data_IF_992026484939
#
_entry.id   IF_992026484939
#
_cell.length_a   1.000
_cell.length_b   1.000
_cell.length_c   1.000
_cell.angle_alpha   90.00
_cell.angle_beta   90.00
_cell.angle_gamma   90.00
#
_symmetry.space_group_name_H-M   'P 1'
#
loop_
_entity.id
_entity.type
_entity.pdbx_description
1 polymer ?
#
# COMPACT_ATOMS: atom_id res chain seq x y z
N UNK A 1 -9.41 -31.52 -13.08
CA UNK A 1 -8.42 -32.63 -11.81
C UNK A 1 -7.65 -31.19 -10.74
N UNK A 2 -8.28 -30.83 -9.93
CA UNK A 2 -7.84 -29.97 -9.01
C UNK A 2 -6.67 -30.76 -8.39
N UNK A 3 -5.08 -30.24 -8.57
CA UNK A 3 -3.97 -30.57 -7.62
C UNK A 3 -4.52 -30.40 -6.25
N UNK A 4 -4.31 -31.44 -5.44
CA UNK A 4 -4.69 -30.99 -3.87
C UNK A 4 -3.25 -30.03 -3.61
N UNK A 5 -3.82 -28.65 -2.87
CA UNK A 5 -2.89 -27.61 -2.48
C UNK A 5 -1.64 -28.30 -1.94
N UNK A 6 -1.87 -29.52 -0.93
CA UNK A 6 -0.75 -30.47 -0.04
C UNK A 6 0.05 -31.29 -1.34
N UNK A 7 -0.38 -31.59 -2.08
CA UNK A 7 -0.07 -32.14 -3.53
C UNK A 7 1.46 -31.37 -3.83
N UNK A 8 0.94 -29.78 -3.99
CA UNK A 8 1.91 -28.79 -4.76
C UNK A 8 2.81 -28.35 -3.83
N UNK A 9 2.61 -28.20 -2.68
CA UNK A 9 3.41 -28.28 -1.23
C UNK A 9 4.93 -29.45 -1.55
N UNK A 10 4.47 -31.07 -1.62
CA UNK A 10 5.30 -31.68 -1.45
C UNK A 10 6.40 -32.22 -2.79
N UNK A 11 5.33 -31.51 -4.27
CA UNK A 11 6.33 -31.80 -5.37
C UNK A 11 7.50 -30.76 -5.96
N UNK A 12 9.09 -31.14 -6.06
CA UNK A 12 10.04 -30.81 -6.44
C UNK A 12 9.56 -30.43 -7.49
N UNK A 13 9.31 -29.54 -8.48
CA UNK A 13 9.68 -29.12 -9.52
C UNK A 13 10.40 -29.89 -10.74
N UNK A 14 10.71 -30.19 -11.67
CA UNK A 14 11.10 -31.20 -12.61
C UNK A 14 12.96 -30.84 -12.37
N UNK A 15 13.73 -31.57 -12.14
CA UNK A 15 14.94 -30.73 -12.15
C UNK A 15 16.02 -31.06 -12.89
N UNK A 16 16.78 -30.41 -13.60
CA UNK A 16 17.81 -30.94 -14.76
C UNK A 16 19.09 -31.39 -14.68
N UNK A 17 19.77 -31.10 -13.25
CA UNK A 17 20.55 -31.71 -12.44
C UNK A 17 20.20 -32.70 -11.61
N UNK A 18 21.57 -32.94 -10.58
CA UNK A 18 21.20 -34.34 -9.51
C UNK A 18 21.15 -33.82 -8.51
N UNK A 19 19.95 -33.74 -7.65
CA UNK A 19 20.14 -33.21 -6.03
C UNK A 19 20.49 -34.31 -4.92
N UNK A 20 20.90 -33.78 -4.01
CA UNK A 20 21.03 -34.48 -2.83
C UNK A 20 19.42 -34.34 -1.83
N UNK A 21 19.48 -34.98 -1.62
CA UNK A 21 17.82 -34.78 -0.19
C UNK A 21 18.14 -33.73 0.36
N UNK A 22 19.18 -33.79 1.41
CA UNK A 22 19.29 -32.51 1.72
C UNK A 22 19.36 -31.14 1.32
N UNK A 23 19.60 -31.61 -0.27
CA UNK A 23 19.13 -29.91 -0.97
C UNK A 23 17.72 -29.98 -1.45
N UNK A 24 16.88 -31.44 -1.67
CA UNK A 24 15.59 -31.39 -1.61
C UNK A 24 14.80 -31.14 -0.87
N UNK A 25 14.81 -31.98 0.66
CA UNK A 25 14.53 -31.20 1.96
C UNK A 25 14.40 -29.70 1.86
N UNK A 26 15.57 -28.77 1.52
CA UNK A 26 15.55 -27.85 1.75
C UNK A 26 14.90 -26.60 1.36
N UNK A 27 14.40 -27.16 -0.41
CA UNK A 27 13.47 -26.61 -0.65
C UNK A 27 12.12 -26.39 -0.90
N UNK A 28 11.87 -27.77 0.35
CA UNK A 28 10.30 -27.35 1.22
C UNK A 28 10.27 -26.50 1.83
N UNK A 29 10.77 -25.52 2.29
CA UNK A 29 11.15 -24.26 3.12
C UNK A 29 10.71 -22.99 2.17
N UNK A 30 10.79 -23.31 0.84
CA UNK A 30 10.68 -22.07 -0.15
C UNK A 30 9.16 -22.82 -0.44
N UNK A 31 8.50 -21.40 -0.64
CA UNK A 31 6.96 -21.68 -0.84
C UNK A 31 7.18 -21.54 -2.48
N UNK A 32 6.04 -22.82 -2.48
CA UNK A 32 6.01 -23.97 -4.14
C UNK A 32 5.92 -23.08 -5.68
N UNK A 33 5.34 -21.66 -4.73
CA UNK A 33 4.93 -20.97 -6.33
C UNK A 33 5.85 -20.46 -6.49
N UNK A 34 7.06 -20.04 -5.79
CA UNK A 34 8.22 -19.53 -6.61
C UNK A 34 9.59 -20.07 -6.29
N UNK A 35 9.14 -21.64 -5.64
CA UNK A 35 10.40 -22.75 -5.94
C UNK A 35 11.07 -23.50 -6.98
N UNK A 36 9.99 -23.18 -8.29
CA UNK A 36 10.27 -23.85 -9.55
C UNK A 36 11.33 -22.42 -9.89
N UNK A 37 11.20 -21.07 -10.01
CA UNK A 37 12.19 -19.93 -10.51
C UNK A 37 13.59 -19.98 -9.48
N UNK A 38 13.90 -20.53 -8.16
CA UNK A 38 14.58 -20.77 -7.53
C UNK A 38 15.38 -21.94 -7.03
N UNK A 39 14.48 -23.18 -8.12
CA UNK A 39 15.45 -24.51 -8.50
C UNK A 39 16.42 -24.36 -9.72
N UNK A 40 15.41 -23.29 -10.62
CA UNK A 40 16.29 -22.87 -12.34
C UNK A 40 17.24 -21.66 -11.74
N UNK A 41 17.33 -21.35 -10.96
CA UNK A 41 18.57 -20.30 -10.32
C UNK A 41 19.47 -21.05 -9.82
N UNK A 42 19.07 -21.69 -9.28
CA UNK A 42 20.27 -22.65 -8.61
C UNK A 42 21.26 -23.53 -9.31
N UNK A 43 20.36 -23.94 -10.55
CA UNK A 43 20.81 -25.20 -11.63
C UNK A 43 21.44 -24.66 -12.24
N UNK A 44 21.27 -22.86 -13.10
CA UNK A 44 22.23 -22.23 -13.73
C UNK A 44 23.13 -21.79 -13.14
N UNK A 45 22.96 -21.91 -11.96
CA UNK A 45 24.74 -20.96 -10.45
C UNK A 45 25.44 -22.91 -11.15
N UNK A 46 24.72 -23.58 -10.63
CA UNK A 46 25.35 -25.41 -11.13
C UNK A 46 26.36 -24.97 -12.11
N UNK A 47 25.31 -25.12 -13.16
CA UNK A 47 25.92 -25.36 -14.83
C UNK A 47 27.03 -24.02 -15.08
N UNK A 48 26.69 -22.76 -14.47
CA UNK A 48 27.82 -21.86 -14.49
C UNK A 48 29.02 -22.27 -14.11
N UNK A 49 29.07 -22.24 -12.39
CA UNK A 49 29.97 -23.40 -12.03
C UNK A 49 30.86 -24.97 -12.53
N UNK A 50 30.18 -25.52 -12.83
CA UNK A 50 30.30 -27.02 -13.65
C UNK A 50 30.27 -28.29 -12.68
N UNK A 51 28.78 -28.01 -11.90
CA UNK A 51 28.77 -28.40 -10.72
C UNK A 51 27.46 -29.21 -11.70
N UNK A 52 27.79 -30.89 -11.15
CA UNK A 52 27.04 -31.99 -11.62
C UNK A 52 25.81 -32.08 -10.40
N UNK A 53 26.10 -32.10 -9.35
CA UNK A 53 25.46 -32.55 -8.28
C UNK A 53 25.16 -31.13 -7.60
N UNK A 54 23.98 -31.20 -7.33
CA UNK A 54 23.72 -29.78 -6.24
C UNK A 54 23.14 -30.05 -4.51
N UNK A 55 24.36 -30.33 -3.83
CA UNK A 55 24.22 -30.27 -2.78
C UNK A 55 23.86 -29.27 -1.53
N UNK A 56 23.76 -28.95 -0.72
CA UNK A 56 23.23 -27.50 -0.08
C UNK A 56 24.36 -27.10 0.32
N UNK A 57 24.99 -27.09 0.22
CA UNK A 57 26.28 -26.10 -0.11
C UNK A 57 26.53 -25.50 -1.36
N UNK A 58 26.23 -25.90 -2.74
CA UNK A 58 25.96 -25.55 -4.01
C UNK A 58 24.49 -24.95 -3.62
N UNK A 59 23.17 -24.83 -3.14
CA UNK A 59 22.23 -23.81 -2.59
C UNK A 59 22.50 -22.84 -1.73
N UNK A 60 23.48 -23.16 -0.36
CA UNK A 60 23.88 -21.83 -0.11
C UNK A 60 24.59 -20.88 -1.11
N UNK A 61 25.46 -21.12 -1.99
CA UNK A 61 26.33 -20.20 -2.68
C UNK A 61 25.92 -19.57 -3.11
N UNK A 62 24.65 -20.41 -4.19
CA UNK A 62 23.90 -19.75 -5.49
C UNK A 62 23.15 -18.76 -4.51
N UNK A 63 22.57 -18.68 -3.55
CA UNK A 63 21.86 -17.87 -2.41
C UNK A 63 22.82 -16.65 -2.59
N UNK A 64 23.89 -16.84 -1.86
CA UNK A 64 24.86 -15.78 -1.56
C UNK A 64 25.20 -14.97 -2.76
N UNK A 65 25.83 -15.38 -3.60
CA UNK A 65 25.41 -14.64 -5.52
C UNK A 65 24.60 -13.71 -5.78
N UNK A 66 23.52 -14.72 -5.48
CA UNK A 66 22.12 -13.95 -5.67
C UNK A 66 21.61 -12.89 -4.86
N UNK A 67 21.78 -12.59 -3.63
CA UNK A 67 22.36 -11.63 -3.15
C UNK A 67 23.23 -10.85 -3.20
N UNK A 68 24.38 -11.06 -3.51
CA UNK A 68 25.54 -9.99 -3.71
C UNK A 68 25.23 -9.26 -4.91
N UNK A 69 24.49 -9.96 -6.07
CA UNK A 69 24.00 -9.59 -7.22
C UNK A 69 22.76 -8.28 -6.80
N UNK A 70 22.15 -8.90 -5.71
CA UNK A 70 21.26 -7.55 -5.87
C UNK A 70 21.68 -6.48 -5.33
N UNK A 71 22.40 -6.65 -4.40
CA UNK A 71 22.87 -5.43 -3.49
C UNK A 71 24.00 -4.73 -4.50
N UNK A 72 24.60 -5.33 -5.73
CA UNK A 72 25.46 -4.57 -6.80
C UNK A 72 24.39 -3.93 -7.77
N UNK A 73 23.17 -4.69 -8.11
CA UNK A 73 22.32 -3.55 -9.03
C UNK A 73 21.36 -2.65 -8.10
N UNK A 74 21.02 -2.64 -7.00
CA UNK A 74 20.60 -1.79 -6.09
C UNK A 74 21.46 -0.84 -6.12
N UNK A 75 23.04 -0.73 -5.76
CA UNK A 75 23.99 0.21 -5.76
C UNK A 75 23.73 1.23 -7.21
N UNK A 76 24.03 0.27 -8.19
CA UNK A 76 23.88 0.78 -9.10
C UNK A 76 22.69 2.05 -10.12
N UNK A 77 22.10 1.33 -9.58
CA UNK A 77 20.43 2.18 -9.61
C UNK A 77 20.16 3.81 -8.78
N UNK A 78 21.00 3.14 -7.77
CA UNK A 78 20.68 4.36 -6.77
C UNK A 78 22.30 5.46 -7.19
N UNK A 79 23.12 4.85 -7.65
CA UNK A 79 24.08 5.64 -8.51
C UNK A 79 23.20 6.36 -10.06
N UNK A 80 22.67 5.60 -10.24
CA UNK A 80 22.21 5.88 -12.21
C UNK A 80 21.20 7.05 -11.60
N UNK A 81 20.41 6.99 -10.81
CA UNK A 81 19.43 7.84 -10.12
C UNK A 81 20.01 9.19 -9.48
N UNK A 82 21.02 8.79 -8.99
CA UNK A 82 21.94 10.57 -8.77
C UNK A 82 22.40 11.08 -9.83
N UNK A 83 23.01 10.34 -10.63
CA UNK A 83 23.84 10.78 -12.12
C UNK A 83 22.68 11.34 -13.08
N UNK A 84 21.30 11.08 -13.14
CA UNK A 84 20.51 11.45 -13.99
C UNK A 84 19.71 12.80 -13.24
N UNK A 85 19.96 12.87 -12.14
CA UNK A 85 19.29 13.99 -11.22
C UNK A 85 20.86 15.54 -11.81
N UNK A 86 21.93 14.70 -11.72
CA UNK A 86 23.16 15.57 -11.66
C UNK A 86 23.22 16.37 -13.65
N UNK A 87 22.77 15.53 -14.42
CA UNK A 87 22.60 15.29 -15.97
C UNK A 87 21.10 16.69 -16.37
N UNK A 88 19.89 16.92 -15.30
CA UNK A 88 19.21 17.58 -15.06
C UNK A 88 18.21 17.13 -15.88
N UNK A 89 17.36 15.89 -15.22
CA UNK A 89 16.90 15.16 -15.88
C UNK A 89 15.78 15.38 -14.64
N UNK A 90 14.72 16.21 -14.49
CA UNK A 90 14.08 16.05 -13.58
C UNK A 90 13.43 15.27 -13.01
N UNK A 91 13.81 14.35 -11.99
CA UNK A 91 12.79 13.78 -10.93
C UNK A 91 11.43 13.58 -10.90
N UNK A 92 10.95 12.39 -11.50
CA UNK A 92 9.23 12.39 -11.13
C UNK A 92 9.07 12.57 -10.44
N UNK A 93 7.88 14.47 -10.55
CA UNK A 93 7.45 14.56 -8.76
C UNK A 93 6.18 13.83 -8.72
N UNK A 94 6.53 13.55 -6.89
CA UNK A 94 5.81 13.11 -6.17
C UNK A 94 4.93 14.00 -5.45
N UNK A 95 3.83 12.81 -5.60
CA UNK A 95 2.54 13.85 -4.75
C UNK A 95 2.45 13.55 -2.96
N UNK A 96 2.01 14.61 -2.86
CA UNK A 96 1.70 14.53 -1.15
C UNK A 96 -0.07 13.99 -1.21
N UNK A 97 0.04 12.80 0.03
CA UNK A 97 -1.02 12.34 0.05
C UNK A 97 -1.53 12.56 1.22
N UNK A 98 -2.93 13.22 1.52
CA UNK A 98 -3.49 13.03 2.76
C UNK A 98 -4.72 12.76 2.53
N UNK A 99 -5.09 12.05 4.08
CA UNK A 99 -6.66 11.26 4.20
C UNK A 99 -7.11 12.08 5.82
N UNK A 100 -7.68 13.09 5.66
CA UNK A 100 -8.28 13.95 6.68
C UNK A 100 -9.91 13.45 7.22
N UNK A 101 -9.68 12.98 8.55
CA UNK A 101 -11.02 12.04 9.18
C UNK A 101 -12.11 13.58 10.18
N UNK A 102 -12.67 13.58 9.88
CA UNK A 102 -13.66 14.35 10.60
C UNK A 102 -14.65 13.96 11.24
N UNK A 103 -15.36 14.29 12.46
CA UNK A 103 -16.23 13.79 13.48
C UNK A 103 -17.57 15.06 13.73
N UNK A 104 -19.03 15.05 13.21
CA UNK A 104 -19.25 16.05 13.69
C UNK A 104 -19.61 16.13 14.92
N UNK A 105 -19.37 17.49 15.62
CA UNK A 105 -19.97 18.14 16.56
C UNK A 105 -21.12 17.76 17.21
N UNK A 106 -21.97 17.00 18.02
CA UNK A 106 -23.51 17.55 18.26
C UNK A 106 -24.33 18.70 18.63
N UNK A 107 -23.65 19.62 18.98
CA UNK A 107 -24.21 20.82 18.89
C UNK A 107 -24.50 21.65 17.49
N UNK A 108 -23.95 21.39 16.81
CA UNK A 108 -24.13 21.59 15.60
C UNK A 108 -25.39 21.50 14.98
N UNK A 109 -26.14 20.11 15.26
CA UNK A 109 -27.21 19.40 15.10
C UNK A 109 -28.82 20.49 15.81
N UNK A 110 -28.31 21.32 16.86
CA UNK A 110 -29.18 21.97 17.71
C UNK A 110 -29.33 23.66 17.43
N UNK A 111 -28.50 24.15 16.42
CA UNK A 111 -28.69 25.18 15.79
C UNK A 111 -29.92 25.24 15.11
N UNK A 112 -30.27 26.71 14.95
CA UNK A 112 -30.98 26.60 13.85
C UNK A 112 -31.22 26.47 12.65
N UNK A 113 -32.11 26.07 11.53
CA UNK A 113 -32.05 25.77 10.76
C UNK A 113 -30.99 26.49 9.75
N UNK A 114 -31.45 27.61 9.25
CA UNK A 114 -31.38 28.53 9.06
C UNK A 114 -29.11 28.59 9.13
N UNK A 115 -29.19 28.62 10.26
CA UNK A 115 -27.65 28.81 10.73
C UNK A 115 -27.01 27.13 9.90
N UNK A 116 -27.57 26.28 10.15
CA UNK A 116 -27.24 25.13 9.72
C UNK A 116 -26.90 25.20 8.03
N UNK A 117 -27.83 25.36 7.11
CA UNK A 117 -27.62 25.62 5.93
C UNK A 117 -26.60 26.51 5.33
N UNK A 118 -26.78 27.67 6.37
CA UNK A 118 -25.47 28.72 5.88
C UNK A 118 -24.02 27.98 6.16
N UNK A 119 -23.74 27.52 7.41
CA UNK A 119 -22.70 26.75 7.36
C UNK A 119 -22.24 25.96 6.62
N UNK A 120 -23.36 24.62 6.23
CA UNK A 120 -22.82 23.81 5.07
C UNK A 120 -22.81 24.28 3.78
N UNK A 121 -23.33 25.83 3.43
CA UNK A 121 -23.07 26.35 2.32
C UNK A 121 -21.85 26.88 1.78
N UNK A 122 -21.36 27.51 3.42
CA UNK A 122 -20.16 28.09 3.44
C UNK A 122 -18.98 27.08 3.09
N UNK A 123 -19.31 25.99 3.89
CA UNK A 123 -18.04 24.98 3.71
C UNK A 123 -18.16 23.95 2.50
N UNK A 124 -19.26 24.02 1.61
CA UNK A 124 -19.91 23.72 0.57
C UNK A 124 -18.73 24.33 -0.78
N UNK A 125 -19.20 25.51 -0.57
CA UNK A 125 -18.26 26.44 -1.43
C UNK A 125 -16.68 26.39 -1.29
N UNK A 126 -15.94 26.29 -0.54
CA UNK A 126 -14.76 25.94 -0.26
C UNK A 126 -14.34 24.54 -0.58
N UNK A 127 -15.23 23.42 -0.51
CA UNK A 127 -14.60 22.40 -1.23
C UNK A 127 -14.76 22.30 -3.15
N UNK A 128 -15.84 22.89 -3.19
CA UNK A 128 -16.15 23.01 -4.68
C UNK A 128 -15.06 24.11 -4.96
N UNK A 129 -14.02 25.29 -4.54
CA UNK A 129 -13.00 25.96 -5.01
C UNK A 129 -11.93 24.86 -5.34
N UNK A 130 -11.57 24.13 -4.35
CA UNK A 130 -10.35 23.01 -4.12
C UNK A 130 -11.31 21.65 -5.15
N UNK A 131 -11.67 21.16 -5.34
CA UNK A 131 -12.22 20.33 -6.30
C UNK A 131 -12.42 21.21 -8.17
N UNK A 132 -12.44 22.42 -8.16
CA UNK A 132 -12.25 22.85 -9.77
C UNK A 132 -11.20 23.31 -9.86
N UNK A 133 -9.85 22.90 -9.15
CA UNK A 133 -8.89 23.65 -9.01
C UNK A 133 -7.57 22.65 -9.72
N UNK A 134 -7.03 22.91 -10.11
CA UNK A 134 -6.02 21.98 -10.32
C UNK A 134 -4.95 21.89 -9.26
N UNK A 135 -4.81 22.54 -8.66
CA UNK A 135 -4.01 22.24 -7.93
C UNK A 135 -3.83 20.88 -6.28
N UNK A 136 -5.32 20.07 -6.46
CA UNK A 136 -5.18 18.91 -5.88
C UNK A 136 -6.78 18.22 -6.02
N UNK A 137 -6.11 16.83 -6.15
CA UNK A 137 -7.21 15.58 -6.22
C UNK A 137 -7.63 15.30 -4.99
N UNK A 138 -9.38 16.17 -4.91
CA UNK A 138 -10.17 16.00 -3.56
C UNK A 138 -10.84 14.79 -4.13
N UNK A 139 -11.27 13.91 -3.24
CA UNK A 139 -12.36 13.04 -2.76
C UNK A 139 -12.81 12.72 -1.66
N UNK A 140 -14.26 12.36 -1.46
CA UNK A 140 -15.30 12.60 -0.80
C UNK A 140 -15.43 11.05 -0.32
N UNK A 141 -15.66 10.87 1.22
CA UNK A 141 -16.15 9.53 1.70
C UNK A 141 -17.14 9.61 2.75
N UNK A 142 -17.83 8.91 2.98
CA UNK A 142 -18.86 8.89 4.35
C UNK A 142 -18.32 7.23 5.10
N UNK A 143 -18.40 7.74 6.54
CA UNK A 143 -19.04 6.42 7.25
C UNK A 143 -19.68 7.03 7.90
N UNK A 144 -20.65 7.53 8.09
CA UNK A 144 -21.76 7.54 9.12
C UNK A 144 -22.55 6.20 8.94
N UNK A 145 -22.91 5.76 10.17
CA UNK A 145 -23.17 4.55 10.72
C UNK A 145 -21.92 3.46 10.39
N UNK A 146 -21.41 3.78 9.83
CA UNK A 146 -20.17 2.45 9.52
C UNK A 146 -19.23 2.53 11.43
N UNK A 147 -18.80 3.65 11.50
CA UNK A 147 -17.73 4.25 12.64
C UNK A 147 -18.52 4.60 13.50
N UNK A 148 -18.08 4.73 14.97
CA UNK A 148 -18.88 5.46 16.04
C UNK A 148 -17.90 6.82 16.16
N UNK A 149 -16.62 7.12 15.68
CA UNK A 149 -15.64 7.80 16.35
C UNK A 149 -15.72 9.05 14.84
N UNK A 150 -15.88 8.65 13.85
CA UNK A 150 -15.67 9.66 12.42
C UNK A 150 -16.74 9.41 11.43
N UNK A 151 -17.49 10.30 11.26
CA UNK A 151 -18.19 10.68 10.47
C UNK A 151 -18.23 10.77 8.69
N UNK A 152 -17.11 11.88 7.81
CA UNK A 152 -16.59 11.87 6.53
C UNK A 152 -15.14 11.94 6.89
N UNK A 153 -14.75 11.55 5.43
CA UNK A 153 -13.45 11.34 5.56
C UNK A 153 -12.89 12.69 4.26
N UNK A 154 -11.89 13.09 3.80
CA UNK A 154 -11.58 14.07 2.53
C UNK A 154 -10.38 13.38 2.36
N UNK A 155 -10.40 12.68 1.16
CA UNK A 155 -8.34 12.25 0.42
C UNK A 155 -8.46 13.19 -0.51
N UNK A 156 -6.94 13.63 0.24
CA UNK A 156 -6.40 15.19 -0.44
C UNK A 156 -4.81 14.50 -1.24
N UNK A 157 -4.82 14.81 -2.58
CA UNK A 157 -3.72 14.63 -3.09
C UNK A 157 -2.82 15.97 -3.44
N UNK A 158 -1.47 16.41 -3.17
CA UNK A 158 -1.22 17.12 -4.29
C UNK A 158 0.19 17.50 -4.45
N UNK A 159 0.63 18.35 -5.01
CA UNK A 159 2.24 18.14 -5.14
C UNK A 159 2.96 19.34 -4.30
N UNK A 160 2.01 20.23 -3.45
CA UNK A 160 2.49 21.34 -2.42
C UNK A 160 1.89 21.15 -1.27
N UNK A 161 2.24 20.86 -0.31
CA UNK A 161 2.18 20.51 1.24
C UNK A 161 0.72 21.32 1.63
N UNK A 162 1.75 22.71 1.61
CA UNK A 162 1.06 24.02 2.18
C UNK A 162 -0.48 23.93 1.63
N UNK A 163 -0.72 23.36 0.34
CA UNK A 163 -2.05 23.16 0.00
C UNK A 163 -3.13 22.71 1.23
N UNK A 164 -2.84 21.70 2.03
CA UNK A 164 -3.36 21.05 2.51
C UNK A 164 -3.59 21.95 4.05
N UNK A 165 -2.57 22.78 4.36
CA UNK A 165 -2.90 23.63 5.54
C UNK A 165 -3.85 24.76 5.31
N UNK A 166 -3.84 25.49 3.99
CA UNK A 166 -4.51 26.44 3.55
C UNK A 166 -6.03 26.17 4.00
N UNK A 167 -6.25 24.74 2.82
CA UNK A 167 -7.08 24.90 2.91
C UNK A 167 -7.93 23.98 4.22
N UNK A 168 -7.64 23.22 5.23
CA UNK A 168 -7.98 23.20 6.32
C UNK A 168 -8.24 24.40 6.89
N UNK A 169 -7.42 25.24 7.16
CA UNK A 169 -7.43 26.81 7.85
C UNK A 169 -8.85 27.60 7.02
N UNK A 170 -9.07 27.60 6.00
CA UNK A 170 -10.60 27.98 5.81
C UNK A 170 -11.32 26.83 5.74
N UNK A 171 -11.32 25.38 5.42
CA UNK A 171 -12.39 24.84 5.84
C UNK A 171 -13.13 25.02 7.31
N UNK A 172 -12.34 25.40 8.66
CA UNK A 172 -12.43 25.71 9.92
C UNK A 172 -12.74 27.06 10.42
N UNK A 173 -12.68 27.63 9.42
CA UNK A 173 -13.19 29.00 9.49
C UNK A 173 -15.08 29.15 9.54
N UNK A 174 -15.47 28.18 8.46
CA UNK A 174 -16.92 28.03 7.87
C UNK A 174 -17.65 28.28 9.11
N UNK A 175 -19.01 27.98 9.07
CA UNK A 175 -20.22 27.88 9.85
C UNK A 175 -19.88 26.35 10.25
N UNK A 176 -20.22 25.20 9.17
CA UNK A 176 -19.78 24.15 9.90
C UNK A 176 -18.30 23.43 10.19
N UNK A 177 -17.34 24.23 9.99
CA UNK A 177 -15.86 23.56 9.99
C UNK A 177 -15.92 23.70 11.34
N UNK A 178 -16.24 25.07 12.32
CA UNK A 178 -16.27 24.98 13.58
C UNK A 178 -17.05 23.91 14.77
N UNK A 179 -17.51 22.90 14.29
CA UNK A 179 -18.00 21.99 14.37
C UNK A 179 -17.27 20.52 13.98
N UNK A 180 -16.56 20.78 13.05
CA UNK A 180 -15.76 19.74 12.55
C UNK A 180 -14.76 18.86 13.16
N UNK A 181 -14.44 18.00 14.44
CA UNK A 181 -13.61 17.74 14.89
C UNK A 181 -12.39 17.01 13.86
N UNK A 182 -11.37 17.43 13.59
CA UNK A 182 -10.42 16.39 13.16
C UNK A 182 -10.21 15.47 14.35
N UNK A 183 -10.11 13.91 13.77
CA UNK A 183 -10.07 12.93 14.70
C UNK A 183 -9.23 12.01 13.93
N UNK A 184 -8.95 12.01 13.03
CA UNK A 184 -7.42 11.65 12.71
C UNK A 184 -7.02 12.50 11.34
N UNK A 185 -5.79 12.46 11.13
CA UNK A 185 -5.32 13.00 9.76
C UNK A 185 -3.64 12.28 9.46
N UNK A 186 -3.88 11.47 8.47
CA UNK A 186 -2.18 10.33 7.94
C UNK A 186 -1.60 11.45 6.61
N UNK A 187 -0.89 11.89 6.56
CA UNK A 187 0.16 12.56 5.51
C UNK A 187 0.99 11.42 5.21
N UNK A 188 0.84 11.52 4.23
CA UNK A 188 1.92 10.24 3.20
C UNK A 188 2.24 10.84 1.68
N UNK A 189 3.68 10.25 1.18
CA UNK A 189 3.86 10.54 -0.06
C UNK A 189 4.27 9.49 -0.87
N UNK A 190 4.10 9.45 -2.22
CA UNK A 190 3.91 8.45 -3.33
C UNK A 190 5.30 8.22 -3.33
N UNK A 191 5.53 6.89 -3.77
CA UNK A 191 6.79 6.79 -3.58
C UNK A 191 6.94 5.04 -4.68
N UNK A 192 8.06 5.01 -5.46
CA UNK A 192 8.34 4.14 -6.07
C UNK A 192 8.53 2.63 -5.13
N UNK A 193 7.45 1.60 -5.20
CA UNK A 193 8.02 0.43 -4.63
C UNK A 193 9.64 -0.41 -4.39
N UNK A 194 10.09 -1.00 -3.60
CA UNK A 194 11.43 -1.23 -3.24
C UNK A 194 11.04 -2.66 -3.96
N UNK A 195 10.14 -3.56 -4.27
CA UNK A 195 9.90 -5.16 -4.12
C UNK A 195 9.20 -4.94 -5.37
N UNK A 196 9.64 -5.85 -5.91
CA UNK A 196 9.43 -6.05 -7.82
C UNK A 196 7.94 -7.07 -7.80
N UNK A 197 7.09 -6.79 -8.15
CA UNK A 197 5.64 -7.70 -8.69
C UNK A 197 5.93 -8.34 -9.78
N UNK A 198 6.69 -9.98 -9.44
CA UNK A 198 6.88 -10.45 -10.76
C UNK A 198 5.73 -11.22 -11.62
N UNK A 199 5.11 -11.45 -11.00
CA UNK A 199 3.21 -11.53 -11.29
C UNK A 199 2.56 -10.49 -12.36
N UNK A 200 2.81 -9.25 -11.72
CA UNK A 200 2.66 -8.16 -12.90
C UNK A 200 3.30 -7.36 -12.65
N UNK A 201 4.23 -6.76 -13.70
CA UNK A 201 5.58 -6.14 -13.87
C UNK A 201 4.79 -4.65 -14.25
N UNK A 202 4.00 -4.65 -14.62
CA UNK A 202 2.93 -3.38 -15.27
C UNK A 202 2.21 -2.40 -13.52
N UNK A 203 2.17 -3.14 -13.60
CA UNK A 203 1.54 -2.57 -11.64
C UNK A 203 2.35 -2.05 -11.13
N UNK A 204 4.04 -1.68 -11.07
CA UNK A 204 4.81 -0.75 -10.89
C UNK A 204 4.73 0.77 -11.18
N UNK A 205 4.77 0.71 -12.34
CA UNK A 205 4.46 2.26 -13.08
C UNK A 205 3.63 3.29 -12.46
N UNK A 206 2.21 2.64 -12.08
CA UNK A 206 1.03 3.12 -11.77
C UNK A 206 1.22 4.08 -10.32
N UNK A 207 1.82 3.60 -9.98
CA UNK A 207 2.38 3.98 -7.79
C UNK A 207 3.00 5.05 -7.28
N UNK A 208 3.53 5.60 -9.12
CA UNK A 208 4.46 6.94 -8.67
C UNK A 208 3.40 8.49 -8.85
N UNK A 209 2.21 7.87 -9.34
CA UNK A 209 0.88 8.53 -9.39
C UNK A 209 -0.72 8.19 -8.93
N UNK A 210 -1.24 8.42 -8.36
CA UNK A 210 -2.21 8.14 -7.81
C UNK A 210 -3.22 8.56 -8.84
N UNK A 211 -4.34 7.64 -9.08
CA UNK A 211 -5.45 7.83 -9.78
C UNK A 211 -6.41 7.25 -8.88
N UNK A 212 -6.86 7.88 -8.20
CA UNK A 212 -8.10 7.50 -6.90
C UNK A 212 -9.66 7.37 -7.94
N UNK A 213 -10.32 6.98 -6.98
CA UNK A 213 -12.07 7.30 -7.18
C UNK A 213 -12.39 6.32 -7.87
N UNK A 214 -11.78 5.11 -8.30
CA UNK A 214 -12.54 4.07 -8.95
C UNK A 214 -13.63 3.22 -8.82
N UNK A 215 -13.74 2.83 -7.41
CA UNK A 215 -14.37 1.64 -6.66
C UNK A 215 -15.54 2.65 -5.58
N UNK A 216 -16.43 1.86 -4.96
CA UNK A 216 -17.27 2.41 -4.49
C UNK A 216 -16.86 2.42 -2.85
N UNK A 217 -16.16 1.65 -2.47
CA UNK A 217 -15.69 1.11 -0.85
C UNK A 217 -14.17 1.49 -1.05
N UNK A 218 -13.69 2.25 0.16
CA UNK A 218 -12.28 2.65 0.51
C UNK A 218 -11.92 1.71 1.80
N UNK A 219 -10.89 1.25 1.80
CA UNK A 219 -10.45 0.68 3.49
C UNK A 219 -9.02 1.35 3.30
N UNK A 220 -9.12 2.15 4.46
CA UNK A 220 -7.58 2.32 4.93
C UNK A 220 -7.39 2.08 6.09
N UNK A 221 -5.93 2.31 6.54
CA UNK A 221 -5.36 2.43 7.83
C UNK A 221 -3.69 2.28 7.81
N UNK A 222 -3.20 3.07 8.70
CA UNK A 222 -1.81 3.54 8.80
C UNK A 222 -1.53 2.36 9.19
N UNK A 223 -0.04 1.75 8.40
CA UNK A 223 1.08 0.50 8.66
C UNK A 223 2.35 0.72 8.99
N UNK A 224 2.68 -0.52 10.10
CA UNK A 224 4.19 0.37 10.51
C UNK A 224 4.63 -1.19 10.92
N UNK A 225 5.71 -1.63 10.51
CA UNK A 225 6.92 -2.85 10.64
C UNK A 225 7.74 -2.38 11.40
N UNK A 226 7.55 -3.71 12.06
CA UNK A 226 8.75 -4.02 13.60
C UNK A 226 10.20 -3.68 12.94
N UNK A 227 10.79 -3.03 14.10
CA UNK A 227 12.75 -3.26 13.47
C UNK A 227 12.81 -3.87 12.68
N UNK A 228 12.89 -5.35 13.47
CA UNK A 228 13.57 -6.40 12.90
C UNK A 228 13.55 -6.90 11.28
N UNK A 229 11.89 -6.32 10.53
CA UNK A 229 12.23 -6.26 9.46
C UNK A 229 13.10 -5.46 8.54
N UNK A 230 13.46 -4.49 9.20
CA UNK A 230 14.90 -3.18 8.71
C UNK A 230 15.94 -3.81 8.83
N UNK A 231 16.48 -4.79 9.47
CA UNK A 231 17.75 -5.23 9.40
C UNK A 231 17.51 -7.06 8.66
N UNK A 232 16.77 -7.56 8.32
CA UNK A 232 16.42 -8.22 6.84
C UNK A 232 17.34 -7.93 5.91
N UNK A 233 17.67 -8.79 4.75
CA UNK A 233 18.66 -7.87 3.74
C UNK A 233 17.30 -8.03 2.69
N UNK A 234 17.72 -7.17 1.90
CA UNK A 234 16.61 -6.83 0.55
C UNK A 234 15.95 -8.33 0.22
N UNK A 235 16.78 -9.34 -0.08
CA UNK A 235 16.75 -10.90 -0.45
C UNK A 235 15.64 -11.23 0.26
N UNK A 236 16.07 -11.51 1.47
CA UNK A 236 15.21 -11.86 2.49
C UNK A 236 13.87 -11.26 2.71
N UNK A 237 13.72 -10.02 2.34
CA UNK A 237 12.14 -9.04 2.36
C UNK A 237 11.61 -9.41 0.78
N UNK A 238 12.12 -9.78 -0.53
CA UNK A 238 11.47 -10.04 -1.43
C UNK A 238 11.20 -11.49 -1.29
N UNK A 239 12.05 -12.14 -0.93
CA UNK A 239 10.88 -13.54 -1.08
C UNK A 239 9.92 -13.64 0.15
N UNK A 240 9.89 -12.85 1.11
CA UNK A 240 8.39 -12.80 2.26
C UNK A 240 7.25 -11.75 1.11
N UNK A 241 8.25 -10.67 0.40
CA UNK A 241 7.06 -10.12 0.01
C UNK A 241 6.67 -11.06 -1.33
N UNK A 242 7.01 -11.34 -1.96
CA UNK A 242 6.61 -12.48 -3.19
C UNK A 242 5.65 -13.46 -2.52
N UNK A 243 5.61 -13.67 -1.33
CA UNK A 243 4.29 -14.75 -1.08
C UNK A 243 3.51 -13.75 -0.72
N UNK A 244 3.79 -12.43 0.08
CA UNK A 244 2.50 -11.27 0.04
C UNK A 244 1.61 -11.08 -0.83
N UNK A 245 2.50 -10.81 -2.37
CA UNK A 245 2.06 -10.78 -2.95
C UNK A 245 1.08 -11.05 -4.23
N UNK A 246 2.05 -12.71 -3.99
CA UNK A 246 1.05 -13.87 -4.69
C UNK A 246 -0.10 -14.08 -3.69
N UNK A 247 -0.39 -14.12 -2.14
CA UNK A 247 -2.19 -14.14 -1.70
C UNK A 247 -2.39 -12.97 -2.41
N UNK A 248 -2.06 -11.41 -2.59
CA UNK A 248 -2.68 -10.15 -2.61
C UNK A 248 -3.67 -10.48 -4.32
N UNK A 249 -2.64 -11.12 -4.95
CA UNK A 249 -3.11 -11.31 -6.59
C UNK A 249 -4.03 -12.70 -6.36
N UNK A 250 -4.57 -13.66 -5.67
CA UNK A 250 -5.69 -13.61 -5.40
C UNK A 250 -7.02 -13.04 -5.41
N UNK A 251 -6.99 -11.98 -5.31
CA UNK A 251 -8.09 -10.60 -5.18
C UNK A 251 -7.95 -9.54 -6.29
N UNK A 252 -8.09 -9.48 -7.36
CA UNK A 252 -7.70 -9.05 -8.27
C UNK A 252 -8.61 -7.48 -8.33
N UNK A 253 -9.88 -7.70 -7.64
CA UNK A 253 -11.39 -7.34 -7.56
C UNK A 253 -10.71 -5.48 -6.74
N UNK A 254 -9.51 -5.97 -5.72
CA UNK A 254 -9.28 -4.88 -4.81
C UNK A 254 -8.15 -4.45 -4.86
N UNK A 255 -8.23 -2.74 -5.65
CA UNK A 255 -6.90 -2.24 -5.76
C UNK A 255 -6.21 -1.54 -4.45
N UNK A 256 -4.95 -1.95 -4.58
CA UNK A 256 -4.21 -1.28 -3.49
C UNK A 256 -3.13 0.36 -4.21
N UNK A 257 -3.53 1.22 -3.07
CA UNK A 257 -2.54 2.41 -3.14
C UNK A 257 -2.27 2.69 -1.92
N UNK A 258 -0.39 2.19 -2.04
CA UNK A 258 0.45 2.39 -1.08
C UNK A 258 1.10 3.67 -1.03
N UNK A 259 1.45 4.56 -0.14
CA UNK A 259 1.61 5.69 0.10
C UNK A 259 2.53 5.49 1.54
N UNK A 260 3.52 6.35 1.71
CA UNK A 260 5.02 6.42 2.21
C UNK A 260 5.02 7.71 3.38
N UNK A 261 5.40 7.11 4.59
CA UNK A 261 5.19 8.63 5.55
C UNK A 261 6.50 8.67 6.54
N UNK A 262 7.54 7.85 6.12
CA UNK A 262 8.92 8.07 7.12
C UNK A 262 9.28 9.19 7.30
N UNK A 263 9.57 9.66 8.59
CA UNK A 263 9.83 10.88 9.21
C UNK A 263 9.38 12.17 8.73
N UNK A 264 8.13 12.14 8.19
CA UNK A 264 6.83 12.85 8.15
C UNK A 264 5.24 13.20 9.01
N UNK A 265 5.51 11.27 9.19
CA UNK A 265 4.45 10.97 10.20
C UNK A 265 4.57 9.75 10.97
N UNK A 266 3.84 9.86 11.88
CA UNK A 266 4.34 8.89 13.42
C UNK A 266 3.78 7.22 12.63
N UNK A 267 3.50 6.94 11.43
CA UNK A 267 3.26 5.76 10.95
C UNK A 267 4.18 5.59 9.53
N UNK A 268 4.59 4.72 9.05
CA UNK A 268 5.58 4.17 8.14
C UNK A 268 5.17 4.12 6.67
N UNK A 269 3.36 3.70 6.55
CA UNK A 269 2.90 3.26 5.47
C UNK A 269 1.47 3.83 5.73
N UNK A 270 0.93 4.80 4.62
CA UNK A 270 -0.67 4.46 4.96
C UNK A 270 -1.17 3.72 3.53
N UNK A 271 -1.88 2.42 4.05
CA UNK A 271 -2.55 1.49 2.49
C UNK A 271 -3.79 2.05 2.54
N UNK A 272 -4.25 2.31 1.01
CA UNK A 272 -5.39 2.44 0.87
C UNK A 272 -5.86 1.61 -0.03
N UNK A 273 -7.51 0.49 -0.06
CA UNK A 273 -7.71 -0.39 -0.74
C UNK A 273 -9.00 0.14 -1.09
N UNK A 274 -8.85 0.20 -2.10
CA UNK A 274 -10.43 0.44 -3.20
C UNK A 274 -10.95 -0.93 -4.17
N UNK A 275 -12.78 -1.20 -3.74
CA UNK A 275 -13.34 -2.53 -4.18
C UNK A 275 -14.50 -2.20 -4.13
N UNK A 276 -15.11 -2.60 -5.14
CA UNK A 276 -16.89 -2.52 -5.17
C UNK A 276 -17.45 -4.15 -4.03
N UNK A 277 -16.58 -4.57 -3.77
CA UNK A 277 -16.25 -6.02 -2.93
C UNK A 277 -16.01 -5.39 -1.72
N UNK A 278 -16.54 -5.33 -1.00
CA UNK A 278 -16.14 -5.49 0.50
C UNK A 278 -15.93 -6.93 1.17
N UNK A 279 -16.66 -8.11 0.87
CA UNK A 279 -16.08 -9.21 1.02
C UNK A 279 -14.96 -9.49 0.65
N UNK A 280 -14.39 -9.45 -0.37
CA UNK A 280 -13.07 -9.77 -0.56
C UNK A 280 -11.84 -9.01 -0.22
N UNK A 281 -12.04 -8.00 -0.15
CA UNK A 281 -11.19 -7.13 0.76
C UNK A 281 -11.04 -7.73 2.36
N UNK A 282 -11.95 -8.27 2.99
CA UNK A 282 -12.17 -8.83 4.30
C UNK A 282 -11.02 -10.08 4.09
N UNK A 283 -11.81 -11.20 3.50
CA UNK A 283 -11.01 -12.29 2.69
C UNK A 283 -9.63 -11.95 2.70
N UNK A 284 -9.33 -11.54 1.74
CA UNK A 284 -7.49 -10.74 1.32
C UNK A 284 -6.82 -10.34 2.59
N UNK A 285 -7.72 -9.66 3.51
CA UNK A 285 -6.61 -9.23 5.18
C UNK A 285 -7.02 -10.89 5.97
N UNK A 286 -7.72 -11.47 6.01
CA UNK A 286 -7.72 -12.94 6.85
C UNK A 286 -6.82 -13.75 5.80
N UNK A 287 -6.63 -13.26 4.41
CA UNK A 287 -4.95 -14.52 4.30
C UNK A 287 -4.35 -13.86 4.07
N UNK A 288 -3.67 -12.64 4.43
CA UNK A 288 -2.47 -12.44 4.23
C UNK A 288 -2.08 -12.11 5.77
N UNK A 289 -2.81 -12.32 6.98
CA UNK A 289 -2.09 -13.04 8.32
C UNK A 289 -1.79 -13.83 8.02
N UNK A 290 -1.84 -14.62 7.40
CA UNK A 290 -1.15 -15.89 7.69
C UNK A 290 0.12 -16.07 6.50
N UNK A 291 0.72 -15.01 6.24
CA UNK A 291 2.26 -15.15 5.32
C UNK A 291 3.17 -14.85 6.25
N UNK A 292 4.46 -14.88 6.15
CA UNK A 292 5.37 -14.80 7.12
C UNK A 292 5.26 -13.30 7.09
N UNK A 293 5.09 -12.50 6.40
CA UNK A 293 4.97 -10.51 6.60
C UNK A 293 4.47 -10.59 7.46
N UNK A 294 3.44 -11.07 7.95
CA UNK A 294 2.29 -10.92 8.77
C UNK A 294 3.23 -10.71 10.30
N UNK A 295 3.93 -11.23 10.31
CA UNK A 295 5.04 -11.22 11.78
C UNK A 295 5.73 -10.67 12.02
N UNK A 296 5.95 -9.21 11.25
CA UNK A 296 6.46 -8.02 11.42
C UNK A 296 5.70 -6.87 11.17
N UNK A 297 4.58 -7.25 11.30
CA UNK A 297 3.63 -6.18 11.41
C UNK A 297 3.65 -5.33 12.73
N UNK A 298 4.05 -4.39 13.55
CA UNK A 298 3.63 -3.47 14.55
C UNK A 298 2.36 -3.30 14.62
N UNK A 299 2.04 -2.36 13.73
CA UNK A 299 0.36 -1.70 13.57
C UNK A 299 -0.12 -1.79 12.52
N UNK A 300 -1.36 -1.78 12.20
CA UNK A 300 -2.47 -1.92 11.37
C UNK A 300 -3.25 -0.88 11.29
N UNK A 301 -3.65 -0.70 12.52
CA UNK A 301 -4.71 -0.22 13.55
C UNK A 301 -4.73 1.44 13.99
N UNK A 302 -6.01 2.07 13.67
CA UNK A 302 -7.54 1.38 13.18
C UNK A 302 -7.55 1.50 11.72
N UNK A 303 -8.27 0.69 11.36
CA UNK A 303 -9.13 0.23 9.69
C UNK A 303 -10.45 1.37 9.94
N UNK A 304 -10.21 2.21 9.07
CA UNK A 304 -11.57 3.18 8.08
C UNK A 304 -11.89 2.69 7.11
N UNK A 305 -13.18 1.85 7.34
CA UNK A 305 -14.43 1.87 6.06
C UNK A 305 -15.44 2.99 5.55
N UNK A 306 -15.22 2.74 4.06
CA UNK A 306 -15.49 4.17 3.55
C UNK A 306 -15.87 3.89 2.21
N UNK A 307 -17.48 4.92 2.40
CA UNK A 307 -17.99 4.51 0.91
C UNK A 307 -17.72 5.47 0.41
N UNK A 308 -17.63 6.03 -0.80
CA UNK A 308 -17.47 6.70 -1.99
C UNK A 308 -18.42 7.61 -2.12
N UNK A 309 -18.39 9.26 -2.14
CA UNK A 309 -19.53 10.14 -2.30
C UNK A 309 -19.13 11.25 -3.42
N UNK A 310 -20.17 12.24 -3.63
CA UNK A 310 -19.73 13.15 -4.44
C UNK A 310 -19.79 14.41 -3.08
N UNK A 311 -19.07 15.49 -3.17
CA UNK A 311 -18.93 16.18 -2.44
C UNK A 311 -19.95 16.83 -1.49
N UNK A 312 -21.10 16.70 -2.45
CA UNK A 312 -22.14 17.33 -1.65
C UNK A 312 -23.25 16.19 -0.87
N UNK A 313 -22.93 15.02 -1.35
CA UNK A 313 -23.61 13.96 -0.71
C UNK A 313 -23.08 13.35 0.79
N UNK A 314 -21.43 13.33 0.83
CA UNK A 314 -20.81 13.10 1.72
C UNK A 314 -21.25 14.10 3.14
N UNK A 315 -21.60 15.47 2.58
CA UNK A 315 -22.13 16.46 3.29
C UNK A 315 -23.22 16.14 3.96
N UNK A 316 -24.27 16.25 3.21
CA UNK A 316 -25.72 15.61 2.94
C UNK A 316 -25.79 14.18 4.30
N UNK A 317 -24.77 13.46 4.19
CA UNK A 317 -24.67 12.23 4.81
C UNK A 317 -24.62 12.32 6.13
N UNK A 318 -24.03 13.72 6.74
CA UNK A 318 -23.77 14.39 8.45
C UNK A 318 -25.47 14.26 8.89
N UNK A 319 -26.57 14.07 7.97
CA UNK A 319 -28.01 14.19 8.41
C UNK A 319 -28.06 15.65 8.93
N UNK A 320 -27.76 16.77 7.97
CA UNK A 320 -27.45 18.33 8.44
C UNK A 320 -28.79 19.17 7.36
#
# INVERSE_FOLDING_TARGET
MSIDNKELEELMPETSLTWTDEAVARMKNVPFFVRKSVVRGIEQYARDKGIEVVDDAVVSRARQEREGAAIAERRAQDAAAKAAEVNGEKPVRRQYVNFSFYKLDPAFRRLPKEEQEKGKKEFMEVLEEYDTNDKMILLSYSMVGIRADVDIMLWRICYDLEEFQKMTTRLSRTGLGKYLNIVASYLAMTKRSMYQDMFNPEHEEDRTHIIPGKAKYLFIYPFTKKREWYLLTQFTRQGIMDEHIFVGNKYPSVKLNTSYSFGIDDHEFVVAFETDHPGDFLDLVMDLRETEGSRYTEKDTPIYTCIAMSLEDAVNSLGI
#
